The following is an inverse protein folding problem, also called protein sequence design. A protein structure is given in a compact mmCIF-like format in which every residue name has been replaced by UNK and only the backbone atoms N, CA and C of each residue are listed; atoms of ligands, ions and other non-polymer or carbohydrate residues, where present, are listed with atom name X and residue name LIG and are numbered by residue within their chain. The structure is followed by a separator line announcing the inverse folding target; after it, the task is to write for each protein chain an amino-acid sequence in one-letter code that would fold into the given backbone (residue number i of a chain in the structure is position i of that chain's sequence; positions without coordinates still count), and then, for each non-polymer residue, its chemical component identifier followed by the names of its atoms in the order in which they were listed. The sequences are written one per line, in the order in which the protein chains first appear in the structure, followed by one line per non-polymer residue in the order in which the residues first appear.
data_IF_024462374754
#
_entry.id   IF_024462374754
#
_cell.length_a   1.000
_cell.length_b   1.000
_cell.length_c   1.000
_cell.angle_alpha   90.00
_cell.angle_beta   90.00
_cell.angle_gamma   90.00
#
_symmetry.space_group_name_H-M   'P 1'
#
loop_
_entity.id
_entity.type
_entity.pdbx_description
1 polymer ?
#
# COMPACT_ATOMS: atom_id res chain seq x y z
N UNK A 1 -30.49 1.63 10.47
CA UNK A 1 -30.43 2.56 10.06
C UNK A 1 -29.52 2.33 9.93
N UNK A 2 -29.62 2.44 10.57
CA UNK A 2 -29.05 2.82 10.34
C UNK A 2 -28.53 2.77 9.86
N UNK A 3 -27.87 2.44 9.97
CA UNK A 3 -27.61 2.78 9.22
C UNK A 3 -26.85 3.11 9.02
N UNK A 4 -26.93 2.78 9.15
CA UNK A 4 -25.79 3.02 8.31
C UNK A 4 -25.53 3.38 8.65
N UNK A 5 -24.95 3.47 8.53
CA UNK A 5 -24.56 3.98 8.52
C UNK A 5 -23.84 3.74 8.03
N UNK A 6 -23.76 2.93 8.17
CA UNK A 6 -23.73 3.41 7.35
C UNK A 6 -22.61 3.52 7.21
N UNK A 7 -22.94 2.92 7.18
CA UNK A 7 -22.55 3.16 6.44
C UNK A 7 -21.59 3.30 6.41
N UNK A 8 -21.56 2.86 6.58
CA UNK A 8 -21.43 4.04 5.80
C UNK A 8 -20.02 3.96 6.22
N UNK A 9 -20.49 3.61 6.55
CA UNK A 9 -19.64 3.83 6.33
C UNK A 9 -18.74 3.34 5.72
N UNK A 10 -19.44 2.58 5.99
CA UNK A 10 -19.30 2.66 5.68
C UNK A 10 -18.60 1.79 4.95
N UNK A 11 -19.30 1.81 5.33
CA UNK A 11 -19.95 2.07 4.55
C UNK A 11 -19.91 2.85 3.67
N UNK A 12 -20.41 2.72 3.79
CA UNK A 12 -20.70 3.11 3.52
C UNK A 12 -21.44 2.86 3.47
N UNK A 13 -21.45 2.33 2.64
CA UNK A 13 -21.80 3.62 1.94
C UNK A 13 -22.30 2.82 1.52
N UNK A 14 -22.69 2.13 1.29
CA UNK A 14 -23.08 2.65 0.34
C UNK A 14 -23.79 2.23 -0.33
N UNK A 15 -24.18 2.34 -0.46
CA UNK A 15 -24.05 2.55 -1.35
C UNK A 15 -24.83 2.65 -1.80
N UNK A 16 -25.06 2.09 -1.86
CA UNK A 16 -25.39 2.48 -2.60
C UNK A 16 -25.52 2.32 -2.90
N UNK A 17 -26.11 2.40 -2.90
CA UNK A 17 -26.66 1.99 -3.75
C UNK A 17 -27.17 1.89 -4.29
N UNK A 18 -26.78 1.48 -4.16
CA UNK A 18 -26.90 1.48 -5.39
C UNK A 18 -27.19 2.04 -6.19
N UNK A 19 -27.24 1.50 -6.12
CA UNK A 19 -27.15 1.29 -6.89
C UNK A 19 -26.68 1.57 -7.79
N UNK A 20 -26.62 2.36 -8.27
CA UNK A 20 -25.85 2.63 -8.79
C UNK A 20 -24.76 2.21 -8.55
N UNK A 21 -24.35 1.55 -8.86
CA UNK A 21 -23.14 1.00 -8.42
C UNK A 21 -22.07 2.66 -9.17
N UNK A 22 -21.34 2.52 -8.04
CA UNK A 22 -20.64 3.95 -7.93
C UNK A 22 -19.56 3.28 -8.72
N UNK A 23 -19.33 3.13 -10.45
CA UNK A 23 -18.10 2.53 -10.69
C UNK A 23 -17.14 3.71 -10.40
N UNK A 24 -16.57 3.67 -9.09
CA UNK A 24 -15.99 5.06 -9.00
C UNK A 24 -14.03 4.65 -9.46
N UNK A 25 -13.33 5.33 -10.00
CA UNK A 25 -12.13 4.79 -9.80
C UNK A 25 -11.03 4.37 -9.10
N UNK A 26 -10.44 3.64 -8.71
CA UNK A 26 -9.67 3.05 -7.90
C UNK A 26 -8.72 4.12 -7.72
N UNK A 27 -8.53 5.50 -7.32
CA UNK A 27 -7.63 5.38 -7.58
C UNK A 27 -7.03 6.49 -6.37
N UNK A 28 -5.85 6.25 -5.63
CA UNK A 28 -6.00 6.59 -4.36
C UNK A 28 -6.14 5.60 -3.37
N UNK A 29 -5.99 4.35 -3.69
CA UNK A 29 -6.18 3.56 -2.60
C UNK A 29 -5.96 2.03 -2.95
N UNK A 30 -4.90 2.45 -3.48
CA UNK A 30 -3.71 0.56 -3.86
C UNK A 30 -3.02 -0.10 -3.29
N UNK A 31 -2.19 0.96 -2.86
CA UNK A 31 -0.71 1.63 -1.69
C UNK A 31 -1.05 -0.10 -1.32
N UNK A 32 0.73 -0.59 -0.69
CA UNK A 32 1.13 -1.98 -0.35
C UNK A 32 0.24 -2.07 0.62
N UNK A 33 -0.19 -3.56 0.68
CA UNK A 33 -1.14 -3.79 1.77
C UNK A 33 -0.28 -5.06 2.51
N UNK A 34 -0.39 -5.55 4.06
CA UNK A 34 0.07 -6.56 4.36
C UNK A 34 1.30 -6.83 4.90
N UNK A 35 1.96 -5.30 4.67
CA UNK A 35 3.14 -5.65 5.10
C UNK A 35 3.56 -6.32 6.40
N UNK A 36 4.74 -6.67 6.52
CA UNK A 36 5.34 -7.43 7.73
C UNK A 36 6.77 -7.45 7.65
N UNK A 37 7.59 -6.86 8.16
CA UNK A 37 8.91 -6.54 8.64
C UNK A 37 9.31 -8.24 9.07
N UNK A 38 10.21 -8.72 8.16
CA UNK A 38 10.54 -10.11 8.48
C UNK A 38 12.28 -9.91 8.82
N UNK A 39 12.62 -9.21 8.37
CA UNK A 39 14.67 -8.99 8.45
C UNK A 39 14.66 -7.88 8.86
N UNK A 40 15.62 -7.67 9.72
CA UNK A 40 15.93 -6.07 9.75
C UNK A 40 15.14 -5.26 11.02
N UNK A 41 15.88 -3.67 11.14
CA UNK A 41 14.52 -2.94 11.81
C UNK A 41 13.98 -2.05 11.19
N UNK A 42 12.29 -2.10 11.17
CA UNK A 42 11.89 -1.24 10.34
C UNK A 42 10.34 -0.88 10.62
N UNK A 43 9.88 -0.06 10.43
CA UNK A 43 8.41 0.40 10.71
C UNK A 43 7.62 1.50 9.14
N UNK A 44 6.69 0.18 9.24
CA UNK A 44 5.45 0.35 8.33
C UNK A 44 4.63 1.75 8.83
N UNK A 45 4.67 2.82 8.12
CA UNK A 45 3.94 3.40 9.01
C UNK A 45 2.48 3.74 8.27
N UNK A 46 1.48 3.87 8.98
CA UNK A 46 -0.03 3.97 8.11
C UNK A 46 -0.08 4.89 7.40
N UNK A 47 -0.72 4.85 6.27
CA UNK A 47 -1.04 5.40 5.44
C UNK A 47 -1.77 6.99 5.88
N UNK A 48 -1.26 7.78 5.08
CA UNK A 48 -1.81 9.04 5.41
C UNK A 48 -2.54 9.60 4.07
N UNK A 49 -3.65 9.53 3.68
CA UNK A 49 -4.37 9.34 2.71
C UNK A 49 -3.75 8.67 1.39
N UNK A 50 -2.69 9.50 0.63
CA UNK A 50 -2.04 8.54 -0.43
C UNK A 50 -0.40 8.49 -0.48
N UNK A 51 0.10 8.93 1.09
CA UNK A 51 1.25 8.22 0.95
C UNK A 51 1.24 7.11 2.48
N UNK A 52 2.33 6.68 1.69
CA UNK A 52 2.96 5.52 2.65
C UNK A 52 4.68 5.73 3.14
N UNK A 53 5.07 5.93 4.63
CA UNK A 53 6.11 6.27 4.51
C UNK A 53 6.85 4.56 5.52
N UNK A 54 7.86 4.47 5.01
CA UNK A 54 8.52 3.04 5.60
C UNK A 54 9.78 2.98 6.39
N UNK A 55 9.85 3.65 7.05
CA UNK A 55 11.25 4.03 7.92
C UNK A 55 11.83 2.79 8.53
N UNK A 56 13.38 2.04 8.54
CA UNK A 56 14.65 1.69 8.96
C UNK A 56 15.86 1.87 9.25
N UNK A 57 16.48 0.71 9.30
CA UNK A 57 17.88 1.31 9.59
C UNK A 57 18.52 -0.08 9.28
N UNK A 58 19.84 -0.16 8.38
CA UNK A 58 20.46 -1.10 7.99
C UNK A 58 19.88 -1.58 6.63
N UNK A 59 19.79 -2.79 6.69
CA UNK A 59 19.01 -3.61 5.20
C UNK A 59 17.65 -4.18 6.19
N UNK A 60 16.51 -4.03 5.64
CA UNK A 60 15.08 -4.31 6.00
C UNK A 60 14.64 -5.66 4.61
N UNK A 61 14.14 -6.61 5.38
CA UNK A 61 13.33 -6.94 4.35
C UNK A 61 11.54 -7.16 4.98
N UNK A 62 10.50 -6.59 4.16
CA UNK A 62 9.34 -7.26 4.38
C UNK A 62 8.15 -7.56 3.21
N UNK A 63 7.74 -8.71 3.86
CA UNK A 63 7.14 -9.09 3.04
C UNK A 63 5.44 -8.92 2.75
N UNK A 64 4.74 -8.45 1.52
CA UNK A 64 3.91 -7.80 1.52
C UNK A 64 2.94 -8.93 0.80
N UNK A 65 1.41 -8.51 1.25
CA UNK A 65 0.57 -9.58 0.83
C UNK A 65 0.36 -8.91 -0.60
N UNK A 66 0.33 -7.67 -1.42
CA UNK A 66 0.44 -7.13 -2.23
C UNK A 66 0.85 -5.87 -2.11
N UNK A 67 1.72 -5.30 -3.63
CA UNK A 67 2.16 -4.29 -3.90
C UNK A 67 2.04 -3.34 -4.72
N UNK A 68 1.19 -2.60 -4.77
CA UNK A 68 0.75 -1.87 -5.66
C UNK A 68 0.46 0.02 -5.25
N UNK A 69 1.36 0.53 -6.65
CA UNK A 69 1.08 2.37 -6.34
C UNK A 69 0.12 2.99 -7.05
N UNK A 70 -1.12 3.33 -6.75
CA UNK A 70 -1.92 4.22 -7.77
C UNK A 70 -1.36 5.44 -8.51
N UNK A 71 -2.26 5.58 -9.02
CA UNK A 71 -1.36 6.84 -9.91
C UNK A 71 -2.03 8.46 -8.66
N UNK A 72 -0.88 8.94 -8.22
CA UNK A 72 -0.96 9.74 -7.58
C UNK A 72 -0.65 9.54 -5.66
N UNK A 73 -0.83 8.11 -5.93
CA UNK A 73 0.50 7.63 -4.44
C UNK A 73 1.50 7.73 -4.59
N UNK A 74 1.84 7.71 -3.40
CA UNK A 74 3.52 7.55 -3.04
C UNK A 74 4.23 6.65 -2.07
N UNK A 75 5.04 5.83 -2.06
CA UNK A 75 5.68 5.04 -1.23
C UNK A 75 7.13 5.78 -0.83
N UNK A 76 7.22 5.76 0.22
CA UNK A 76 9.26 6.56 0.82
C UNK A 76 9.22 5.75 1.81
N UNK A 77 10.66 5.49 1.09
CA UNK A 77 11.55 4.68 2.15
C UNK A 77 12.63 5.50 2.55
N UNK A 78 12.98 5.72 3.87
CA UNK A 78 13.82 6.50 4.37
C UNK A 78 14.72 5.40 5.93
N UNK A 79 15.93 5.96 5.84
CA UNK A 79 16.49 5.48 6.79
C UNK A 79 17.58 4.45 7.06
N UNK A 80 17.42 3.40 5.87
CA UNK A 80 17.51 2.18 5.94
C UNK A 80 19.34 1.91 4.39
N UNK A 81 19.82 1.50 4.48
CA UNK A 81 20.51 0.96 3.65
C UNK A 81 20.31 0.51 2.22
N UNK A 82 18.97 -0.69 2.86
CA UNK A 82 18.54 -1.30 1.43
C UNK A 82 17.13 -2.02 2.09
N UNK A 83 16.01 -1.99 1.54
CA UNK A 83 14.59 -2.71 1.32
C UNK A 83 14.57 -3.79 0.59
N UNK A 84 14.33 -4.87 0.73
CA UNK A 84 13.69 -5.56 -0.28
C UNK A 84 12.06 -5.77 0.45
N UNK A 85 11.42 -6.02 -0.76
CA UNK A 85 9.90 -6.02 -0.68
C UNK A 85 9.74 -7.07 -1.38
N UNK A 86 9.23 -7.99 -0.52
CA UNK A 86 8.50 -9.19 -1.22
C UNK A 86 7.44 -9.75 -1.14
N UNK A 87 6.37 -9.44 -2.24
CA UNK A 87 5.05 -10.31 -2.48
C UNK A 87 4.98 -11.34 -2.27
N UNK A 88 4.18 -11.95 -1.18
CA UNK A 88 4.21 -12.95 -0.79
C UNK A 88 2.61 -13.64 -1.48
N UNK A 89 1.74 -12.37 -1.56
CA UNK A 89 0.40 -12.82 -2.41
C UNK A 89 0.46 -13.08 -3.29
N UNK A 90 -0.99 -13.47 -4.30
CA UNK A 90 -0.83 -14.35 -5.93
C UNK A 90 -1.50 -12.65 -6.69
N UNK A 91 -1.29 -11.46 -7.17
CA UNK A 91 -1.92 -10.93 -7.59
C UNK A 91 -0.59 -9.98 -7.66
N UNK A 92 -0.68 -9.65 -9.42
CA UNK A 92 0.64 -9.03 -9.87
C UNK A 92 1.10 -6.97 -9.62
N UNK A 93 2.32 -6.88 -9.14
CA UNK A 93 1.97 -5.76 -9.06
C UNK A 93 1.69 -4.38 -10.00
N UNK A 94 0.83 -3.36 -9.78
CA UNK A 94 0.84 -2.19 -10.50
C UNK A 94 1.42 -1.03 -10.18
N UNK A 95 2.57 -0.54 -11.12
CA UNK A 95 2.74 0.71 -9.84
C UNK A 95 3.14 1.73 -10.96
N UNK A 96 1.67 2.89 -10.73
CA UNK A 96 1.91 3.87 -11.45
C UNK A 96 1.81 5.57 -10.63
N UNK A 97 2.17 4.66 -9.37
CA UNK A 97 2.60 6.33 -8.87
C UNK A 97 4.07 6.11 -8.34
N UNK A 98 4.81 6.63 -7.26
CA UNK A 98 5.60 6.66 -7.15
C UNK A 98 6.10 5.89 -5.73
N UNK A 99 7.80 5.24 -6.12
CA UNK A 99 8.41 4.86 -5.40
C UNK A 99 9.63 5.85 -5.05
N UNK A 100 9.95 5.82 -3.76
CA UNK A 100 11.08 6.86 -3.29
C UNK A 100 11.88 6.17 -2.07
N UNK A 101 13.05 6.53 -2.57
CA UNK A 101 14.09 5.92 -1.22
C UNK A 101 15.59 7.40 -1.49
N UNK A 102 15.34 8.26 -0.41
CA UNK A 102 16.52 9.11 -0.53
C UNK A 102 18.03 8.45 -0.42
N UNK A 103 18.57 7.83 -0.82
CA UNK A 103 20.22 6.94 -0.60
C UNK A 103 19.67 5.82 0.00
N UNK A 104 18.58 5.25 -0.59
CA UNK A 104 17.85 3.92 0.10
C UNK A 104 17.81 3.10 -1.35
N UNK A 105 18.37 1.69 -1.25
CA UNK A 105 18.74 0.92 -2.70
C UNK A 105 17.06 0.24 -2.24
N UNK A 106 15.94 0.33 -3.35
CA UNK A 106 14.83 -0.68 -2.89
C UNK A 106 14.76 -1.55 -4.29
N UNK A 107 14.39 -2.74 -3.80
CA UNK A 107 14.19 -3.85 -4.48
C UNK A 107 12.45 -4.07 -4.51
N UNK A 108 12.22 -4.05 -5.41
CA UNK A 108 10.48 -4.96 -5.44
C UNK A 108 10.87 -6.22 -6.08
N UNK A 109 10.38 -7.30 -5.98
CA UNK A 109 10.17 -8.94 -6.50
C UNK A 109 8.81 -9.42 -5.57
N UNK A 110 8.42 -9.57 -7.18
CA UNK A 110 6.60 -10.12 -7.17
C UNK A 110 6.83 -11.33 -8.11
N UNK A 111 6.74 -12.54 -7.62
CA UNK A 111 6.75 -13.61 -8.49
C UNK A 111 5.63 -13.87 -9.51
N UNK A 112 4.93 -12.75 -9.21
CA UNK A 112 3.49 -12.61 -10.09
C UNK A 112 3.88 -11.37 -11.29
N UNK A 113 4.70 -11.16 -11.24
CA UNK A 113 4.61 -9.83 -11.83
C UNK A 113 4.73 -8.32 -11.77
#
# INVERSE_FOLDING_TARGET
MKKNKLLLHKQILAAVLSGGILLLPNWGYALPQGGQVVAGTGSIGTPGGDQMNITGSGNVAIDWNSFNVAQGESVKFSGMQAVLNYVTGNTKSEIFGNISGNGVHVFLVNPNG
#
